data_IF_356285524448
#
_entry.id   IF_356285524448
#
_cell.length_a   1.000
_cell.length_b   1.000
_cell.length_c   1.000
_cell.angle_alpha   90.00
_cell.angle_beta   90.00
_cell.angle_gamma   90.00
#
_symmetry.space_group_name_H-M   'P 1'
#
loop_
_entity.id
_entity.type
_entity.pdbx_description
1 polymer ?
#
# COMPACT_ATOMS: atom_id res chain seq x y z
N UNK A 1 24.20 49.71 -0.05
CA UNK A 1 23.88 48.52 0.52
C UNK A 1 23.15 47.69 -0.64
N UNK A 2 23.90 46.35 -0.15
CA UNK A 2 23.69 45.17 -0.88
C UNK A 2 24.27 44.13 -0.43
N UNK A 3 22.99 43.10 0.37
CA UNK A 3 23.25 41.98 0.73
C UNK A 3 22.35 41.30 1.20
N UNK A 4 22.23 39.36 0.78
CA UNK A 4 20.98 38.48 0.72
C UNK A 4 20.62 38.28 -0.07
N UNK A 5 21.43 37.08 -0.64
CA UNK A 5 20.96 36.05 -1.44
C UNK A 5 22.05 35.05 -1.72
N UNK A 6 22.11 34.73 -0.67
CA UNK A 6 22.65 33.38 -0.34
C UNK A 6 22.48 32.49 0.85
N UNK A 7 21.02 31.81 1.17
CA UNK A 7 20.90 31.31 1.87
C UNK A 7 19.67 30.18 1.77
N UNK A 8 19.43 29.63 0.58
CA UNK A 8 18.12 28.68 0.41
C UNK A 8 18.72 27.32 -0.20
N UNK A 9 20.24 26.91 -0.74
CA UNK A 9 20.69 25.51 -0.72
C UNK A 9 21.20 24.80 -0.25
N UNK A 10 21.29 24.78 1.14
CA UNK A 10 21.87 24.21 2.15
C UNK A 10 21.00 23.29 2.99
N UNK A 11 20.03 23.74 2.38
CA UNK A 11 18.86 22.67 3.61
C UNK A 11 18.38 21.19 2.59
N UNK A 12 18.60 21.42 1.35
CA UNK A 12 17.81 20.66 0.41
C UNK A 12 19.08 19.29 0.82
N UNK A 13 20.02 20.07 0.66
CA UNK A 13 21.32 18.56 0.22
C UNK A 13 21.40 18.06 2.20
N UNK A 14 21.09 18.60 3.51
CA UNK A 14 20.99 18.28 4.70
C UNK A 14 20.34 17.31 4.87
N UNK A 15 18.77 17.31 3.89
CA UNK A 15 17.74 16.22 3.71
C UNK A 15 18.45 14.88 3.26
N UNK A 16 19.10 15.18 1.86
CA UNK A 16 19.78 14.26 0.76
C UNK A 16 20.68 13.35 1.71
N UNK A 17 21.41 13.59 2.71
CA UNK A 17 22.69 13.07 3.35
C UNK A 17 22.25 12.48 4.59
N UNK A 18 20.71 12.82 5.23
CA UNK A 18 20.18 11.61 6.46
C UNK A 18 19.41 10.44 5.29
N UNK A 19 19.94 10.00 4.01
CA UNK A 19 19.10 8.94 3.64
C UNK A 19 19.85 7.57 3.19
N UNK A 20 21.05 7.77 3.53
CA UNK A 20 21.94 7.02 3.52
C UNK A 20 22.12 5.51 4.78
N UNK A 21 21.62 5.73 6.06
CA UNK A 21 22.07 5.85 7.38
C UNK A 21 20.74 4.77 7.39
N UNK A 22 19.12 4.66 6.93
CA UNK A 22 17.88 4.12 7.85
C UNK A 22 17.37 2.89 6.80
N UNK A 23 17.88 2.31 6.20
CA UNK A 23 17.58 0.78 5.14
C UNK A 23 17.61 -0.07 6.41
N UNK A 24 17.24 -0.41 7.63
CA UNK A 24 16.83 -1.27 8.37
C UNK A 24 15.62 -2.31 8.39
N UNK A 25 14.38 -1.63 7.94
CA UNK A 25 13.35 -2.16 7.85
C UNK A 25 13.38 -2.66 6.65
N UNK A 26 14.22 -2.87 5.24
CA UNK A 26 14.20 -3.59 4.30
C UNK A 26 15.38 -4.93 4.56
N UNK A 27 16.46 -4.54 5.37
CA UNK A 27 17.31 -5.57 5.92
C UNK A 27 16.32 -6.63 6.60
N UNK A 28 15.56 -6.29 7.61
CA UNK A 28 14.68 -6.98 8.46
C UNK A 28 13.58 -6.89 7.52
N UNK A 29 12.94 -7.26 6.67
CA UNK A 29 11.72 -7.40 6.20
C UNK A 29 11.45 -9.02 6.21
N UNK A 30 10.21 -9.49 6.46
CA UNK A 30 10.20 -11.03 6.72
C UNK A 30 10.17 -11.23 4.91
N UNK A 31 9.51 -10.29 3.69
CA UNK A 31 9.46 -10.47 2.17
C UNK A 31 10.31 -10.69 1.86
N UNK A 32 11.80 -10.75 2.08
CA UNK A 32 13.39 -10.28 1.67
C UNK A 32 13.38 -11.13 0.47
N UNK A 33 13.25 -12.63 0.59
CA UNK A 33 13.04 -13.28 -0.47
C UNK A 33 12.18 -13.18 -1.74
N UNK A 34 11.41 -12.63 -1.63
CA UNK A 34 9.94 -12.72 -2.89
C UNK A 34 9.95 -10.96 -3.04
N UNK A 35 10.50 -10.14 -2.71
CA UNK A 35 10.51 -8.41 -2.45
C UNK A 35 12.19 -8.32 -3.73
N UNK A 36 11.55 -7.87 -4.36
CA UNK A 36 12.06 -7.76 -6.45
C UNK A 36 13.26 -6.38 -5.44
N UNK A 37 12.99 -5.27 -4.90
CA UNK A 37 14.16 -4.13 -4.34
C UNK A 37 14.90 -4.69 -3.27
N UNK A 38 14.50 -6.04 -2.92
CA UNK A 38 15.48 -6.63 -1.33
C UNK A 38 16.99 -7.01 -2.05
N UNK A 39 17.14 -7.32 -3.01
CA UNK A 39 18.47 -6.98 -4.08
C UNK A 39 19.17 -6.08 -4.56
N UNK A 40 18.46 -5.39 -4.65
CA UNK A 40 19.01 -3.90 -4.98
C UNK A 40 19.20 -2.94 -3.64
N UNK A 41 18.79 -3.58 -2.59
CA UNK A 41 19.43 -2.45 -0.99
C UNK A 41 20.33 -3.37 -0.63
N UNK A 42 20.93 -4.54 -0.99
CA UNK A 42 22.02 -5.26 -0.86
C UNK A 42 23.15 -4.92 -0.93
N UNK A 43 22.69 -4.81 -2.00
CA UNK A 43 24.03 -4.41 -3.13
C UNK A 43 24.51 -3.54 -2.46
N UNK A 44 25.79 -3.37 -1.71
CA UNK A 44 26.83 -2.27 -1.23
C UNK A 44 28.03 -2.76 -1.83
N UNK A 45 28.59 -1.51 -2.37
CA UNK A 45 29.98 -1.03 -2.91
C UNK A 45 30.59 -2.10 -3.81
N UNK A 46 30.38 -1.56 -5.18
CA UNK A 46 31.68 -1.87 -5.96
C UNK A 46 31.07 -2.14 -7.67
N UNK A 47 29.57 -2.32 -7.70
CA UNK A 47 28.86 -2.41 -9.35
C UNK A 47 27.53 -1.75 -9.24
N UNK A 48 27.12 -0.91 -10.37
CA UNK A 48 26.11 0.01 -11.06
C UNK A 48 25.07 -0.33 -9.34
N UNK A 49 25.31 0.44 -8.37
CA UNK A 49 24.07 1.45 -7.74
C UNK A 49 22.77 2.16 -7.95
N UNK A 50 22.01 0.97 -8.93
CA UNK A 50 20.90 1.63 -9.55
C UNK A 50 20.27 2.81 -8.25
N UNK A 51 20.05 4.10 -8.12
CA UNK A 51 19.84 4.85 -6.97
C UNK A 51 18.03 4.57 -6.84
N UNK A 52 17.95 3.69 -5.80
CA UNK A 52 16.18 3.53 -5.26
C UNK A 52 16.22 4.87 -4.60
N UNK A 53 15.44 5.54 -4.23
CA UNK A 53 14.87 6.40 -3.01
C UNK A 53 13.94 6.18 -2.26
N UNK A 54 14.31 6.84 -1.28
CA UNK A 54 13.40 6.71 -0.36
C UNK A 54 12.60 7.51 0.70
N UNK A 55 11.56 7.65 0.86
CA UNK A 55 10.44 9.00 1.08
C UNK A 55 9.95 8.22 2.41
N UNK A 56 9.65 9.06 3.37
CA UNK A 56 8.71 8.54 4.50
C UNK A 56 7.59 9.33 3.72
N UNK A 57 6.16 8.86 4.23
CA UNK A 57 4.94 9.28 4.32
C UNK A 57 4.06 9.19 5.50
N UNK A 58 3.35 10.20 5.63
CA UNK A 58 1.69 10.00 7.34
C UNK A 58 0.97 9.81 6.56
N UNK A 59 -0.13 8.67 7.52
CA UNK A 59 -1.45 8.77 7.21
C UNK A 59 -2.11 10.01 6.88
N UNK A 60 -2.77 9.49 5.16
CA UNK A 60 -3.59 10.09 4.55
C UNK A 60 -3.18 10.89 3.77
N UNK A 61 -1.49 11.21 3.15
CA UNK A 61 -1.09 11.54 2.30
C UNK A 61 -0.98 10.18 0.74
N UNK A 62 -0.61 11.45 -0.26
CA UNK A 62 -0.66 10.36 -1.46
C UNK A 62 0.95 10.24 -2.14
N UNK A 63 0.86 9.24 -2.28
CA UNK A 63 2.16 8.73 -3.17
C UNK A 63 2.17 9.20 -4.39
N UNK A 64 1.25 9.04 -5.36
CA UNK A 64 1.50 9.97 -6.25
C UNK A 64 -0.84 9.43 -6.71
N UNK A 65 -1.12 10.76 -7.73
CA UNK A 65 -2.37 10.55 -7.86
C UNK A 65 -2.77 9.94 -9.59
N UNK A 66 -4.01 9.82 -9.54
CA UNK A 66 -4.58 9.86 -10.88
C UNK A 66 -4.61 10.50 -12.03
N UNK A 67 -4.21 10.29 -13.05
CA UNK A 67 -4.07 11.17 -14.49
C UNK A 67 -2.65 12.05 -13.81
N UNK A 68 -1.83 11.80 -12.73
CA UNK A 68 -0.33 12.33 -12.62
C UNK A 68 0.43 11.49 -13.57
N UNK A 69 1.80 12.24 -13.91
CA UNK A 69 2.75 11.87 -14.76
C UNK A 69 3.34 10.51 -14.03
N UNK A 70 3.58 9.89 -14.66
CA UNK A 70 4.35 8.37 -14.62
C UNK A 70 5.89 8.40 -14.68
N UNK A 71 6.42 8.61 -13.06
CA UNK A 71 7.38 8.99 -13.08
C UNK A 71 8.70 7.40 -12.70
N UNK A 72 8.17 6.31 -12.62
CA UNK A 72 8.42 5.17 -11.96
C UNK A 72 7.98 4.26 -10.77
N UNK A 73 8.39 3.18 -10.38
CA UNK A 73 7.94 2.26 -9.64
C UNK A 73 8.00 2.46 -7.97
N UNK A 74 7.30 2.51 -7.86
CA UNK A 74 6.77 2.62 -5.76
C UNK A 74 6.77 0.87 -5.10
N UNK A 75 7.72 0.81 -4.32
CA UNK A 75 7.26 -0.33 -3.29
C UNK A 75 6.83 -0.26 -1.56
N UNK A 76 6.16 -0.41 -1.09
CA UNK A 76 5.64 -0.08 0.26
C UNK A 76 6.78 -1.25 1.06
N UNK A 77 7.65 -0.39 1.16
CA UNK A 77 8.26 -0.89 2.39
C UNK A 77 7.90 -1.62 3.51
N UNK A 78 7.15 -0.55 4.54
CA UNK A 78 6.80 -0.89 6.02
C UNK A 78 5.32 0.00 5.83
N UNK A 79 4.38 -0.02 5.94
CA UNK A 79 2.82 0.49 6.40
C UNK A 79 1.81 -0.40 5.19
N UNK A 80 0.95 0.41 5.46
CA UNK A 80 -0.40 0.28 4.24
C UNK A 80 -0.74 0.85 3.21
N UNK A 81 -1.03 0.63 2.15
CA UNK A 81 -1.44 1.92 1.12
C UNK A 81 -2.61 1.44 0.34
N UNK A 82 -3.34 2.06 0.44
CA UNK A 82 -4.77 1.81 -0.47
C UNK A 82 -4.86 2.10 -1.90
N UNK A 83 -4.97 1.88 -3.01
CA UNK A 83 -4.92 2.11 -4.57
C UNK A 83 -6.50 2.43 -4.45
N UNK A 84 -6.35 3.76 -5.17
CA UNK A 84 -8.32 3.87 -5.52
C UNK A 84 -8.16 4.73 -6.47
N UNK A 85 -9.34 4.55 -7.75
CA UNK A 85 -9.40 5.37 -9.00
C UNK A 85 -10.73 6.46 -8.85
N UNK A 86 -10.91 7.44 -9.55
CA UNK A 86 -12.14 8.25 -9.30
C UNK A 86 -12.28 7.67 -11.01
N UNK A 87 -14.03 8.06 -11.20
CA UNK A 87 -14.43 8.25 -12.21
C UNK A 87 -15.15 9.42 -13.09
N UNK A 88 -15.24 9.80 -14.02
CA UNK A 88 -15.58 11.21 -14.99
C UNK A 88 -16.08 12.09 -13.71
N UNK A 89 -17.43 11.13 -12.99
CA UNK A 89 -18.39 11.89 -12.23
C UNK A 89 -17.67 12.51 -10.47
N UNK A 90 -16.25 11.90 -10.66
CA UNK A 90 -16.04 12.61 -8.99
C UNK A 90 -15.98 11.28 -8.08
N UNK A 91 -16.52 9.94 -8.39
CA UNK A 91 -17.13 8.89 -7.43
C UNK A 91 -15.59 8.34 -7.26
N UNK A 92 -14.75 8.42 -6.34
CA UNK A 92 -13.62 7.26 -5.42
C UNK A 92 -14.23 5.81 -5.53
N UNK A 93 -13.50 4.86 -5.91
CA UNK A 93 -13.68 3.34 -6.19
C UNK A 93 -12.13 2.89 -5.37
N UNK A 94 -12.50 2.23 -4.11
CA UNK A 94 -11.15 1.59 -3.46
C UNK A 94 -10.62 0.56 -4.67
N UNK A 95 -9.58 0.41 -5.13
CA UNK A 95 -9.57 -0.94 -5.88
C UNK A 95 -8.82 -1.86 -5.18
N UNK A 96 -7.65 -1.90 -4.46
CA UNK A 96 -7.09 -2.92 -3.54
C UNK A 96 -6.12 -2.13 -2.42
N UNK A 97 -5.33 -3.01 -1.76
CA UNK A 97 -4.63 -2.54 -0.65
C UNK A 97 -3.48 -3.36 -0.92
N UNK A 98 -2.32 -2.75 -0.82
CA UNK A 98 -1.03 -3.08 -0.69
C UNK A 98 -0.35 -2.63 0.45
N UNK A 99 0.64 -3.79 1.27
CA UNK A 99 1.50 -3.58 2.34
C UNK A 99 3.12 -4.10 2.00
N UNK A 100 3.84 -3.93 3.33
CA UNK A 100 5.02 -4.57 3.20
C UNK A 100 5.04 -5.20 2.11
N UNK A 101 6.59 -5.13 1.46
CA UNK A 101 7.23 -5.65 0.28
C UNK A 101 6.09 -5.74 -0.96
N UNK A 102 5.15 -5.19 -1.16
CA UNK A 102 4.23 -5.18 -2.25
C UNK A 102 4.52 -3.87 -3.08
N UNK A 103 4.25 -3.89 -4.41
CA UNK A 103 4.43 -2.96 -5.59
C UNK A 103 3.24 -2.35 -5.82
N UNK A 104 3.31 -0.73 -5.96
CA UNK A 104 2.78 -0.04 -6.79
C UNK A 104 2.82 0.46 -7.84
N UNK A 105 1.87 0.68 -9.18
CA UNK A 105 1.69 0.91 -9.91
C UNK A 105 2.91 0.27 -11.08
N UNK A 106 3.08 -0.79 -10.68
CA UNK A 106 4.00 -1.61 -11.78
C UNK A 106 3.05 -1.92 -12.77
N UNK A 107 2.33 -2.35 -12.86
CA UNK A 107 1.36 -2.49 -14.06
C UNK A 107 1.60 -1.33 -15.69
N UNK A 108 1.26 -0.39 -14.25
CA UNK A 108 1.19 1.40 -15.80
C UNK A 108 2.68 1.42 -16.18
N UNK A 109 3.75 1.10 -15.24
CA UNK A 109 5.15 1.30 -15.47
C UNK A 109 5.87 0.39 -16.38
N UNK A 110 5.51 -1.05 -16.58
CA UNK A 110 5.31 -1.62 -17.20
C UNK A 110 4.78 -1.52 -18.67
N UNK A 111 3.47 -1.25 -18.73
CA UNK A 111 2.92 -1.29 -19.72
C UNK A 111 3.38 0.50 -20.35
N UNK A 112 4.34 0.88 -19.76
CA UNK A 112 4.45 2.00 -20.12
C UNK A 112 3.49 3.63 -20.38
N UNK A 113 2.66 3.70 -19.46
CA UNK A 113 1.75 4.66 -19.58
C UNK A 113 2.27 5.94 -19.39
N UNK A 114 1.32 7.17 -20.02
CA UNK A 114 2.11 8.59 -20.34
C UNK A 114 1.92 8.71 -18.19
N UNK A 115 0.94 8.08 -18.18
CA UNK A 115 0.25 8.66 -16.68
C UNK A 115 -0.32 7.80 -15.39
N UNK A 116 -0.49 7.86 -14.20
CA UNK A 116 -1.21 6.99 -13.54
C UNK A 116 -2.86 6.84 -13.68
N UNK A 117 -2.62 5.31 -13.32
CA UNK A 117 -4.18 5.01 -13.90
C UNK A 117 -5.06 4.99 -12.71
N UNK A 118 -4.47 5.24 -11.32
CA UNK A 118 -5.17 5.46 -9.66
C UNK A 118 -4.37 6.02 -9.62
N UNK A 119 -4.65 6.38 -8.01
CA UNK A 119 -4.20 7.58 -6.88
C UNK A 119 -3.80 6.50 -5.67
N UNK A 120 -2.33 6.46 -5.05
CA UNK A 120 -1.92 5.61 -4.03
C UNK A 120 -2.41 6.59 -2.63
N UNK A 121 -3.08 6.28 -1.71
CA UNK A 121 -3.25 6.60 -0.44
C UNK A 121 -2.48 6.30 0.67
N UNK A 122 -2.00 6.99 1.91
CA UNK A 122 -1.17 6.15 2.63
C UNK A 122 -2.32 5.63 3.86
N UNK A 123 -2.26 4.87 4.08
CA UNK A 123 -3.27 4.27 5.60
C UNK A 123 -2.59 4.05 6.66
N UNK A 124 -1.14 3.88 6.80
CA UNK A 124 -0.58 4.11 8.37
C UNK A 124 0.97 5.01 7.77
N UNK A 125 1.68 5.23 8.93
CA UNK A 125 3.13 5.46 8.52
C UNK A 125 3.70 4.81 7.88
N UNK A 126 4.09 5.00 6.38
CA UNK A 126 5.10 4.25 5.59
C UNK A 126 6.02 4.89 4.55
N UNK A 127 7.18 3.84 4.41
CA UNK A 127 8.25 4.19 3.96
C UNK A 127 7.97 3.70 2.58
N UNK A 128 8.69 4.23 1.68
CA UNK A 128 8.29 4.18 -0.22
C UNK A 128 9.56 3.92 -0.42
N UNK A 129 9.99 3.29 -1.15
CA UNK A 129 10.74 2.73 -2.40
C UNK A 129 10.72 3.09 -3.35
N UNK A 130 11.54 4.09 -4.23
CA UNK A 130 10.78 4.67 -5.45
C UNK A 130 12.06 4.09 -6.31
N UNK A 131 11.71 4.09 -7.59
CA UNK A 131 12.70 3.26 -8.62
C UNK A 131 12.42 4.37 -10.31
N UNK A 132 12.98 5.13 -10.88
CA UNK A 132 12.36 5.93 -11.59
C UNK A 132 12.32 4.90 -12.78
N UNK A 133 11.38 5.54 -14.06
CA UNK A 133 11.16 4.55 -15.28
C UNK A 133 12.48 4.33 -15.79
N UNK A 134 13.15 4.88 -15.98
CA UNK A 134 14.58 4.89 -16.96
C UNK A 134 15.39 3.60 -16.03
N UNK A 135 15.72 3.85 -15.46
CA UNK A 135 16.45 2.69 -14.33
C UNK A 135 15.58 1.50 -14.42
N UNK A 136 14.61 1.65 -14.18
CA UNK A 136 14.02 0.30 -14.22
C UNK A 136 14.16 -0.55 -15.72
N UNK A 137 14.06 0.33 -16.56
CA UNK A 137 13.60 0.01 -18.02
C UNK A 137 15.41 -1.08 -18.25
N UNK A 138 16.41 0.34 -17.94
CA UNK A 138 18.06 -0.85 -17.68
C UNK A 138 17.76 -1.69 -16.91
N UNK A 139 17.51 -1.63 -15.58
CA UNK A 139 17.82 -3.03 -14.76
C UNK A 139 16.87 -4.61 -15.60
N UNK A 140 15.71 -4.31 -15.73
CA UNK A 140 15.13 -5.22 -16.28
C UNK A 140 16.05 -6.60 -17.24
N UNK A 141 16.30 -6.33 -17.66
CA UNK A 141 17.42 -7.11 -18.83
C UNK A 141 18.46 -7.28 -18.23
N UNK A 142 19.06 -6.57 -17.24
CA UNK A 142 20.50 -6.76 -16.97
C UNK A 142 20.45 -7.44 -15.10
N UNK A 143 19.54 -7.61 -14.76
CA UNK A 143 19.39 -8.67 -13.49
C UNK A 143 17.97 -9.24 -13.90
N UNK A 144 17.70 -10.85 -14.30
CA UNK A 144 16.62 -11.71 -14.67
C UNK A 144 16.25 -12.13 -12.92
N UNK A 145 16.59 -12.05 -11.62
CA UNK A 145 16.41 -12.53 -10.76
C UNK A 145 15.19 -11.36 -10.42
N UNK A 146 15.56 -9.71 -10.11
CA UNK A 146 14.88 -9.16 -9.91
C UNK A 146 13.22 -9.10 -11.18
N UNK A 147 13.81 -9.31 -12.20
CA UNK A 147 12.76 -9.21 -13.35
C UNK A 147 11.54 -10.43 -13.08
N UNK A 148 12.04 -11.72 -12.42
CA UNK A 148 11.30 -12.85 -11.99
C UNK A 148 10.82 -12.24 -10.65
N UNK A 149 11.20 -11.69 -10.15
CA UNK A 149 10.98 -11.01 -8.66
C UNK A 149 9.39 -9.87 -8.90
N UNK A 150 9.73 -9.31 -9.46
CA UNK A 150 8.47 -8.64 -10.20
C UNK A 150 7.92 -8.61 -10.80
N UNK A 151 7.77 -9.33 -11.85
CA UNK A 151 6.87 -10.78 -12.62
C UNK A 151 5.88 -11.28 -11.46
N UNK A 152 6.62 -12.41 -10.40
CA UNK A 152 6.10 -12.42 -9.55
C UNK A 152 4.95 -12.18 -8.63
N UNK A 153 5.74 -10.49 -8.05
CA UNK A 153 4.53 -9.57 -7.17
C UNK A 153 3.33 -9.16 -8.23
N UNK A 154 3.57 -9.00 -9.67
CA UNK A 154 2.11 -8.47 -10.79
C UNK A 154 1.03 -9.83 -10.57
N UNK A 155 2.01 -11.20 -10.42
CA UNK A 155 1.34 -12.28 -10.62
C UNK A 155 0.49 -12.45 -9.46
N UNK A 156 1.04 -12.46 -8.41
CA UNK A 156 0.71 -12.55 -7.12
C UNK A 156 -0.84 -11.41 -6.81
N UNK A 157 -0.20 -10.25 -7.33
CA UNK A 157 -1.47 -8.66 -7.24
C UNK A 157 -2.62 -9.33 -8.00
N UNK A 158 -2.22 -10.29 -9.59
CA UNK A 158 -3.73 -10.30 -10.47
C UNK A 158 -4.07 -11.26 -9.53
N UNK A 159 -3.68 -12.51 -9.00
CA UNK A 159 -4.35 -13.42 -8.25
C UNK A 159 -5.54 -13.02 -7.12
N UNK A 160 -5.25 -11.88 -6.49
CA UNK A 160 -5.67 -11.34 -5.08
C UNK A 160 -6.77 -10.31 -5.90
N UNK A 161 -6.31 -9.51 -7.14
CA UNK A 161 -7.69 -9.03 -8.07
C UNK A 161 -9.08 -9.42 -8.56
N UNK A 162 -8.53 -11.23 -8.72
CA UNK A 162 -9.17 -12.38 -9.38
C UNK A 162 -10.57 -12.71 -7.75
N UNK A 163 -9.64 -13.12 -6.92
CA UNK A 163 -10.39 -13.11 -5.78
C UNK A 163 -11.28 -12.48 -5.22
N UNK A 164 -10.84 -11.02 -5.01
CA UNK A 164 -11.71 -9.83 -4.99
C UNK A 164 -13.16 -9.74 -5.89
N UNK A 165 -12.51 -9.87 -7.04
CA UNK A 165 -13.41 -10.11 -8.27
C UNK A 165 -14.57 -10.99 -7.87
N UNK A 166 -14.45 -12.12 -7.51
CA UNK A 166 -15.38 -13.27 -7.15
C UNK A 166 -16.14 -13.04 -5.95
N UNK A 167 -15.56 -12.40 -5.39
CA UNK A 167 -15.73 -11.78 -4.15
C UNK A 167 -16.97 -10.88 -3.92
N UNK A 168 -16.56 -9.77 -5.13
CA UNK A 168 -17.53 -8.70 -5.70
C UNK A 168 -18.84 -9.27 -6.22
N UNK A 169 -18.54 -10.22 -6.94
CA UNK A 169 -19.50 -10.97 -8.00
C UNK A 169 -20.94 -11.88 -7.16
N UNK A 170 -20.46 -12.79 -6.32
CA UNK A 170 -21.26 -13.40 -5.37
C UNK A 170 -21.25 -13.26 -4.01
N UNK A 171 -20.44 -12.16 -3.27
CA UNK A 171 -20.48 -12.03 -1.82
C UNK A 171 -21.52 -11.24 -1.60
N UNK A 172 -22.34 -11.33 -0.42
CA UNK A 172 -22.95 -10.00 0.14
C UNK A 172 -22.69 -9.06 0.88
N UNK A 173 -22.97 -7.41 1.15
CA UNK A 173 -21.92 -6.99 1.72
C UNK A 173 -21.35 -7.51 3.28
N UNK A 174 -22.18 -7.75 3.91
CA UNK A 174 -21.36 -8.84 4.73
C UNK A 174 -20.01 -9.20 5.13
N UNK A 175 -20.46 -10.50 3.64
CA UNK A 175 -18.95 -11.41 3.16
C UNK A 175 -17.86 -10.45 2.88
N UNK A 176 -18.24 -9.77 1.70
CA UNK A 176 -16.99 -8.61 1.29
C UNK A 176 -16.71 -7.95 2.23
N UNK A 177 -16.95 -7.21 3.08
CA UNK A 177 -16.79 -6.73 4.98
C UNK A 177 -15.74 -7.81 5.60
N UNK A 178 -16.08 -8.88 5.80
CA UNK A 178 -15.11 -9.90 6.46
C UNK A 178 -14.16 -10.29 5.52
N UNK A 179 -14.18 -9.98 4.51
CA UNK A 179 -12.98 -10.61 3.52
C UNK A 179 -12.21 -9.91 3.83
N UNK A 180 -13.00 -8.23 3.29
CA UNK A 180 -11.68 -7.29 3.34
C UNK A 180 -10.87 -6.88 4.87
N UNK A 181 -11.80 -7.26 5.82
CA UNK A 181 -11.66 -6.95 7.20
C UNK A 181 -9.89 -8.31 7.54
N UNK A 182 -10.25 -9.37 7.00
CA UNK A 182 -8.98 -10.30 6.95
C UNK A 182 -7.80 -9.96 5.79
N UNK A 183 -8.42 -9.16 4.95
CA UNK A 183 -7.01 -8.59 3.95
C UNK A 183 -6.32 -7.61 4.78
N UNK A 184 -6.90 -6.44 5.24
CA UNK A 184 -6.37 -5.48 6.43
C UNK A 184 -5.31 -6.11 6.85
N UNK A 185 -5.84 -7.40 8.29
CA UNK A 185 -5.38 -8.07 8.92
C UNK A 185 -4.02 -8.75 8.46
N UNK A 186 -4.19 -9.36 7.24
CA UNK A 186 -2.72 -9.87 6.48
C UNK A 186 -1.96 -8.91 5.84
N UNK A 187 -2.36 -7.57 5.98
CA UNK A 187 -0.65 -6.17 5.68
C UNK A 187 -0.12 -6.00 6.42
N UNK A 188 -0.12 -6.58 7.39
CA UNK A 188 0.61 -6.59 9.10
C UNK A 188 0.80 -5.02 9.69
N UNK A 189 -0.50 -4.68 9.10
CA UNK A 189 -0.77 -3.45 10.14
C UNK A 189 -0.80 -3.87 11.70
N UNK A 190 -0.17 -3.14 12.56
CA UNK A 190 -0.12 -3.44 13.68
C UNK A 190 -0.81 -4.08 14.38
N UNK A 191 -0.18 -5.36 14.78
CA UNK A 191 -0.34 -6.45 15.79
C UNK A 191 -0.16 -6.16 16.77
N UNK A 192 -1.23 -5.73 18.00
CA UNK A 192 -1.25 -5.94 19.58
C UNK A 192 -1.24 -7.25 19.97
N UNK A 193 -0.93 -7.25 21.45
CA UNK A 193 -1.57 -8.67 21.88
C UNK A 193 -2.40 -9.28 21.91
N UNK A 194 -3.97 -7.74 21.43
CA UNK A 194 -5.11 -7.94 21.96
C UNK A 194 -5.76 -8.08 20.34
N UNK A 195 -5.14 -7.73 19.43
CA UNK A 195 -6.04 -7.76 18.13
C UNK A 195 -4.99 -7.56 16.80
N UNK A 196 -6.02 -6.37 16.00
CA UNK A 196 -5.21 -6.24 14.66
C UNK A 196 -6.08 -4.82 14.66
N UNK A 197 -5.60 -3.74 14.78
CA UNK A 197 -6.18 -2.47 14.35
C UNK A 197 -6.23 -2.06 13.11
N UNK A 198 -7.55 -1.62 12.50
CA UNK A 198 -7.83 -0.82 11.57
C UNK A 198 -7.18 0.36 11.54
N UNK A 199 -6.82 0.99 10.29
CA UNK A 199 -6.26 2.09 10.25
C UNK A 199 -7.07 3.60 10.84
N UNK A 200 -6.74 4.09 11.26
CA UNK A 200 -7.66 5.85 11.41
C UNK A 200 -8.16 6.28 10.62
N UNK A 201 -7.16 6.48 9.10
CA UNK A 201 -7.78 6.94 7.90
C UNK A 201 -8.27 6.55 7.49
N UNK A 202 -9.16 5.09 7.43
CA UNK A 202 -9.61 4.14 6.84
C UNK A 202 -10.82 4.30 7.35
N UNK A 203 -11.81 5.74 6.51
CA UNK A 203 -12.99 6.17 6.95
C UNK A 203 -14.15 5.04 6.67
N UNK A 204 -15.15 5.29 7.06
CA UNK A 204 -16.74 4.68 6.29
C UNK A 204 -16.98 4.64 4.67
N UNK A 205 -16.56 6.02 4.21
CA UNK A 205 -17.04 5.55 2.53
C UNK A 205 -15.43 5.13 1.88
N UNK A 206 -14.24 5.12 2.71
CA UNK A 206 -12.89 4.15 2.03
C UNK A 206 -13.24 2.51 2.37
N UNK A 207 -14.19 2.29 3.30
CA UNK A 207 -14.45 0.61 3.34
C UNK A 207 -16.28 0.40 2.43
N UNK A 208 -16.50 1.29 1.83
CA UNK A 208 -17.42 1.15 1.20
C UNK A 208 -17.17 1.30 0.00
N UNK A 209 -16.21 1.85 -0.85
CA UNK A 209 -15.80 1.68 -1.45
C UNK A 209 -15.09 0.50 -2.46
N UNK A 210 -14.08 0.16 -1.26
CA UNK A 210 -13.76 -0.77 -1.46
C UNK A 210 -14.32 -2.37 -1.49
N UNK A 211 -15.23 -2.42 -0.75
CA UNK A 211 -16.49 -3.76 -0.14
C UNK A 211 -17.79 -3.12 -2.02
N UNK A 212 -17.72 -2.31 -2.52
CA UNK A 212 -19.01 -1.74 -3.08
C UNK A 212 -19.78 -1.62 -2.48
N UNK A 213 -20.53 -1.06 -1.67
CA UNK A 213 -21.87 -0.85 -0.81
C UNK A 213 -21.92 0.22 -0.45
N UNK A 214 -22.76 1.03 0.54
CA UNK A 214 -22.93 2.39 0.83
C UNK A 214 -21.97 2.23 2.39
N UNK A 215 -21.88 3.54 2.83
CA UNK A 215 -21.67 3.95 3.86
C UNK A 215 -21.99 3.96 5.35
N UNK A 216 -23.69 3.91 4.46
CA UNK A 216 -24.48 3.31 5.70
C UNK A 216 -24.65 2.10 6.00
N UNK A 217 -24.24 1.02 4.92
CA UNK A 217 -24.57 -0.14 4.96
C UNK A 217 -23.44 -0.90 5.59
N UNK A 218 -22.00 -0.21 5.69
CA UNK A 218 -20.74 -0.55 6.43
C UNK A 218 -20.78 -0.16 7.95
N UNK A 219 -21.79 0.63 7.97
CA UNK A 219 -21.93 1.66 9.61
C UNK A 219 -22.53 0.81 10.23
N UNK A 220 -24.02 -0.08 9.60
CA UNK A 220 -24.88 -1.13 10.08
C UNK A 220 -24.08 -2.60 10.24
N UNK A 221 -23.05 -2.93 9.46
CA UNK A 221 -22.59 -4.13 9.42
C UNK A 221 -21.21 -4.04 10.75
N UNK A 222 -20.58 -2.63 11.06
CA UNK A 222 -20.04 -2.58 11.95
C UNK A 222 -20.20 -2.83 13.01
N UNK A 223 -21.76 -1.94 13.50
CA UNK A 223 -22.03 -2.20 14.76
C UNK A 223 -22.81 -3.55 15.04
N UNK A 224 -23.27 -4.65 13.92
CA UNK A 224 -23.33 -5.95 14.32
C UNK A 224 -22.34 -6.44 14.82
N UNK A 225 -20.82 -6.06 13.76
CA UNK A 225 -19.64 -7.23 14.13
C UNK A 225 -19.40 -6.56 16.19
N UNK A 226 -19.35 -5.50 16.11
CA UNK A 226 -19.41 -5.09 17.70
C UNK A 226 -20.32 -6.21 18.40
N UNK A 227 -21.48 -5.70 18.66
CA UNK A 227 -22.42 -6.62 19.10
C UNK A 227 -22.11 -8.00 19.05
N UNK A 228 -21.25 -8.49 18.28
CA UNK A 228 -20.74 -9.93 18.34
C UNK A 228 -20.04 -10.19 18.51
N UNK A 229 -18.94 -9.12 18.99
CA UNK A 229 -17.65 -9.44 19.90
C UNK A 229 -16.49 -9.53 18.37
N UNK A 230 -17.05 -9.64 17.29
CA UNK A 230 -16.14 -9.80 16.23
C UNK A 230 -14.70 -8.47 15.74
N UNK A 231 -15.33 -7.53 16.56
CA UNK A 231 -14.43 -5.85 16.57
C UNK A 231 -14.92 -5.02 17.10
N UNK A 232 -13.80 -4.32 18.04
CA UNK A 232 -14.35 -3.25 19.25
C UNK A 232 -13.76 -1.97 18.34
N UNK A 233 -14.51 -0.75 19.24
CA UNK A 233 -14.23 0.35 18.63
C UNK A 233 -13.27 0.51 19.86
N UNK A 234 -11.80 1.38 20.03
CA UNK A 234 -11.55 1.88 21.17
C UNK A 234 -10.87 3.41 20.57
N UNK A 235 -10.66 4.42 21.06
CA UNK A 235 -10.33 5.91 20.58
C UNK A 235 -10.61 6.22 19.50
N UNK A 236 -11.60 5.73 18.57
CA UNK A 236 -11.68 6.19 17.29
C UNK A 236 -10.93 5.31 16.12
N UNK A 237 -10.82 4.32 16.37
CA UNK A 237 -10.22 3.05 15.69
C UNK A 237 -11.10 2.01 15.91
N UNK A 238 -10.73 1.06 15.33
CA UNK A 238 -11.61 -0.64 14.87
C UNK A 238 -10.66 -1.65 15.33
N UNK A 239 -10.65 -2.26 16.61
CA UNK A 239 -9.96 -3.26 16.72
C UNK A 239 -10.63 -4.79 16.18
N UNK A 240 -10.13 -5.74 15.47
CA UNK A 240 -10.74 -7.15 15.35
C UNK A 240 -10.13 -7.90 16.58
N UNK A 241 -10.98 -8.18 17.43
CA UNK A 241 -10.36 -9.37 18.71
C UNK A 241 -10.29 -10.19 18.49
N UNK A 242 -10.65 -11.23 17.36
CA UNK A 242 -10.43 -12.83 17.24
C UNK A 242 -10.08 -12.92 15.90
N UNK A 243 -9.43 -13.32 15.25
CA UNK A 243 -9.06 -13.59 13.38
C UNK A 243 -9.19 -15.10 13.41
N UNK A 244 -9.38 -15.78 14.27
CA UNK A 244 -10.30 -17.29 13.84
C UNK A 244 -11.37 -17.10 13.91
N UNK A 245 -12.40 -16.61 14.51
CA UNK A 245 -12.89 -16.12 14.76
C UNK A 245 -14.40 -15.46 13.47
N UNK A 246 -13.12 -14.42 13.14
CA UNK A 246 -13.79 -13.49 11.79
C UNK A 246 -13.35 -14.64 10.49
N UNK A 247 -12.50 -15.72 10.49
CA UNK A 247 -12.48 -16.07 9.63
C UNK A 247 -13.29 -17.55 9.39
N UNK A 248 -14.40 -17.53 10.44
CA UNK A 248 -15.28 -18.86 11.01
C UNK A 248 -16.59 -18.10 10.48
N UNK A 249 -16.86 -16.91 10.69
CA UNK A 249 -17.88 -15.76 10.75
C UNK A 249 -18.67 -15.95 9.34
N UNK A 250 -19.62 -16.45 9.47
CA UNK A 250 -20.70 -16.65 8.18
C UNK A 250 -21.44 -15.71 8.51
N UNK A 251 -21.68 -14.77 7.50
CA UNK A 251 -23.07 -13.99 7.27
C UNK A 251 -24.16 -14.79 7.34
N UNK A 252 -24.76 -15.23 7.86
CA UNK A 252 -26.54 -15.60 8.10
C UNK A 252 -27.21 -14.47 7.87
N UNK A 253 -28.10 -14.21 6.71
CA UNK A 253 -29.12 -13.22 6.43
C UNK A 253 -30.05 -12.90 8.06
#
# INVERSE_FOLDING_TARGET
MRRGARSLKASERDQEKRSFTQNQWCLQCPKQQICPFADLVRGGEGEDTTPVLFTHYRPGQYIYTQNGPMNGLHMVCTGAVMVQACNEEGVEYGLHLVGTGGCLNATDVLSKRAVCSASAKVLTDANIAFLNQTELQCLLPQHPVFSFKLLRQVSEQLQLLEEQQICLAHGNACERMLHLMQRLTSLGIQHSEDGVTLPATLDRADIASLVATTPETVSRLMTRFQKSGLVQSCENRTQVLDMKRLQRATCCE
#
